data_IF_805015013924
#
_entry.id   IF_805015013924
#
_cell.length_a   1.000
_cell.length_b   1.000
_cell.length_c   1.000
_cell.angle_alpha   90.00
_cell.angle_beta   90.00
_cell.angle_gamma   90.00
#
_symmetry.space_group_name_H-M   'P 1'
#
loop_
_entity.id
_entity.type
_entity.pdbx_description
1 polymer ?
#
# COMPACT_ATOMS: atom_id res chain seq x y z
N UNK A 1 -9.38 -12.13 -11.44
CA UNK A 1 -8.09 -12.58 -11.94
C UNK A 1 -7.16 -13.65 -12.67
N UNK A 2 -6.25 -13.69 -13.47
CA UNK A 2 -5.91 -14.86 -14.07
C UNK A 2 -4.90 -15.69 -12.53
N UNK A 3 -4.75 -17.04 -12.89
CA UNK A 3 -4.06 -17.69 -12.37
C UNK A 3 -2.50 -16.94 -12.61
N UNK A 4 -1.39 -17.57 -12.21
CA UNK A 4 -0.18 -17.14 -11.90
C UNK A 4 0.12 -18.20 -11.26
N UNK A 5 1.20 -19.01 -12.96
CA UNK A 5 2.24 -20.53 -12.77
C UNK A 5 2.90 -20.33 -11.16
N UNK A 6 3.29 -21.08 -10.38
CA UNK A 6 3.91 -20.86 -9.20
C UNK A 6 2.95 -20.70 -7.99
N UNK A 7 1.86 -20.28 -8.36
CA UNK A 7 1.57 -19.54 -6.92
C UNK A 7 0.08 -19.91 -6.88
N UNK A 8 -0.38 -20.71 -5.18
CA UNK A 8 -1.21 -21.38 -5.15
C UNK A 8 -1.80 -20.60 -3.89
N UNK A 9 -3.11 -20.17 -3.35
CA UNK A 9 -3.44 -19.25 -2.61
C UNK A 9 -4.44 -20.12 -1.90
N UNK A 10 -4.37 -20.12 -0.34
CA UNK A 10 -5.83 -21.17 0.57
C UNK A 10 -6.03 -19.64 1.48
N UNK A 11 -7.17 -19.87 2.06
CA UNK A 11 -7.59 -19.04 3.51
C UNK A 11 -8.16 -19.96 4.57
N UNK A 12 -7.96 -19.25 5.45
CA UNK A 12 -9.23 -20.03 6.45
C UNK A 12 -9.39 -19.04 7.93
N UNK A 13 -10.28 -19.32 8.18
CA UNK A 13 -10.94 -19.06 10.11
C UNK A 13 -10.38 -19.36 10.81
N UNK A 14 -9.18 -18.79 11.48
CA UNK A 14 -8.86 -19.49 12.34
C UNK A 14 -8.69 -19.32 13.50
N UNK A 15 -9.79 -18.45 14.07
CA UNK A 15 -10.08 -17.42 15.00
C UNK A 15 -8.90 -16.94 15.67
N UNK A 16 -7.79 -15.33 14.91
CA UNK A 16 -6.88 -15.57 15.60
C UNK A 16 -7.68 -13.95 16.29
N UNK A 17 -8.49 -13.75 16.68
CA UNK A 17 -9.54 -11.96 17.16
C UNK A 17 -10.92 -12.82 16.95
N UNK A 18 -11.80 -13.11 15.59
CA UNK A 18 -12.85 -13.19 15.92
C UNK A 18 -13.27 -14.20 15.66
N UNK A 19 -14.65 -15.26 15.56
CA UNK A 19 -14.84 -16.23 15.66
C UNK A 19 -15.54 -15.71 14.32
N UNK A 20 -15.44 -16.86 13.39
CA UNK A 20 -16.16 -16.91 11.98
C UNK A 20 -16.01 -16.54 11.07
N UNK A 21 -14.84 -15.71 11.20
CA UNK A 21 -14.35 -14.67 10.00
C UNK A 21 -13.14 -15.18 9.56
N UNK A 22 -12.99 -14.97 8.10
CA UNK A 22 -11.62 -15.51 7.36
C UNK A 22 -10.05 -14.80 8.15
N UNK A 23 -9.60 -14.95 8.37
CA UNK A 23 -8.55 -14.26 9.03
C UNK A 23 -7.13 -14.62 9.06
N UNK A 24 -6.69 -15.70 7.94
CA UNK A 24 -5.83 -16.45 7.58
C UNK A 24 -5.81 -16.27 6.10
N UNK A 25 -4.52 -15.96 5.94
CA UNK A 25 -4.03 -16.10 4.22
C UNK A 25 -2.68 -17.14 4.13
N UNK A 26 -2.33 -17.94 3.54
CA UNK A 26 -1.78 -19.01 2.62
C UNK A 26 -1.17 -18.75 1.26
N UNK A 27 -0.14 -17.91 0.87
CA UNK A 27 0.42 -18.46 -0.55
C UNK A 27 1.66 -19.39 -0.44
N UNK A 28 1.44 -19.92 -0.99
CA UNK A 28 2.17 -21.44 -1.42
C UNK A 28 2.74 -20.54 -3.16
N UNK A 29 4.60 -20.80 -2.99
CA UNK A 29 5.56 -20.47 -3.84
C UNK A 29 5.76 -21.73 -4.40
N UNK A 30 6.17 -21.61 -5.83
CA UNK A 30 7.03 -22.95 -6.01
C UNK A 30 8.37 -22.42 -5.68
N UNK A 31 9.68 -23.93 -5.33
CA UNK A 31 10.82 -23.82 -5.64
C UNK A 31 11.39 -22.76 -6.08
N UNK A 32 12.18 -22.00 -5.74
CA UNK A 32 13.01 -20.87 -6.94
C UNK A 32 12.22 -19.85 -6.54
N UNK A 33 11.24 -19.66 -5.72
CA UNK A 33 10.77 -18.30 -6.20
C UNK A 33 11.59 -17.25 -5.45
N UNK A 34 11.47 -16.16 -6.42
CA UNK A 34 12.41 -14.73 -5.96
C UNK A 34 11.68 -13.95 -4.93
N UNK A 35 12.05 -13.60 -3.61
CA UNK A 35 11.40 -12.44 -3.13
C UNK A 35 12.04 -11.17 -2.77
N UNK A 36 11.11 -9.75 -3.01
CA UNK A 36 11.74 -8.82 -2.79
C UNK A 36 11.06 -8.43 -1.72
N UNK A 37 10.98 -7.22 -1.04
CA UNK A 37 10.55 -6.40 0.08
C UNK A 37 10.97 -5.05 0.25
N UNK A 38 10.10 -4.18 0.69
CA UNK A 38 9.68 -2.98 1.57
C UNK A 38 8.89 -2.86 2.81
N UNK A 39 9.70 -2.34 3.96
CA UNK A 39 9.38 -2.94 4.98
C UNK A 39 8.98 -1.48 5.82
N UNK A 40 7.99 -1.21 6.91
CA UNK A 40 8.15 0.04 7.54
C UNK A 40 9.23 0.27 7.77
N UNK A 41 9.31 1.69 8.19
CA UNK A 41 10.94 2.64 8.58
C UNK A 41 10.33 2.52 10.15
N UNK A 42 9.50 2.28 10.53
CA UNK A 42 8.99 2.56 12.31
C UNK A 42 10.54 1.92 13.10
N UNK A 43 10.77 2.61 13.98
CA UNK A 43 11.89 2.81 15.20
C UNK A 43 10.93 1.30 16.08
N UNK A 44 9.42 1.01 16.06
CA UNK A 44 8.66 0.19 16.89
C UNK A 44 8.44 -0.72 15.98
N UNK A 45 9.19 -2.17 15.05
CA UNK A 45 8.31 -2.34 13.78
C UNK A 45 7.75 -3.80 15.14
N UNK A 46 6.89 -4.25 14.40
CA UNK A 46 6.30 -5.76 14.68
C UNK A 46 7.26 -6.93 14.10
N UNK A 47 7.09 -7.86 15.56
CA UNK A 47 7.78 -8.95 15.27
C UNK A 47 7.49 -10.10 13.77
N UNK A 48 6.05 -9.86 12.81
CA UNK A 48 6.46 -10.41 11.23
C UNK A 48 7.70 -9.43 10.47
N UNK A 49 7.31 -8.12 11.01
CA UNK A 49 8.77 -7.17 10.25
C UNK A 49 10.06 -7.35 10.13
N UNK A 50 10.47 -8.04 11.27
CA UNK A 50 11.54 -8.48 11.89
C UNK A 50 11.74 -9.34 11.40
N UNK A 51 11.04 -10.25 11.10
CA UNK A 51 10.90 -11.63 10.54
C UNK A 51 11.59 -11.39 9.21
N UNK A 52 10.59 -10.86 8.81
CA UNK A 52 10.99 -10.41 7.16
C UNK A 52 11.91 -9.96 6.51
N UNK A 53 12.31 -8.86 7.10
CA UNK A 53 13.83 -8.08 6.89
C UNK A 53 15.19 -9.30 7.25
N UNK A 54 14.74 -9.80 8.02
CA UNK A 54 16.21 -10.80 8.50
C UNK A 54 16.38 -11.99 7.12
N UNK A 55 14.95 -12.17 6.90
CA UNK A 55 14.89 -13.32 5.58
C UNK A 55 14.95 -12.87 4.18
N UNK A 56 14.72 -11.80 4.07
CA UNK A 56 14.69 -11.23 2.51
C UNK A 56 16.53 -11.23 2.33
N UNK A 57 17.51 -10.88 3.32
CA UNK A 57 18.43 -11.19 2.72
C UNK A 57 18.92 -12.61 1.86
N UNK A 58 18.19 -13.47 1.63
CA UNK A 58 18.42 -14.51 0.91
C UNK A 58 17.48 -14.60 -0.37
N UNK A 59 16.83 -13.52 -0.71
CA UNK A 59 16.16 -13.60 -1.81
C UNK A 59 14.79 -14.44 -2.50
N UNK A 60 14.62 -15.72 -1.86
CA UNK A 60 13.92 -16.56 -2.22
C UNK A 60 12.80 -17.15 -1.05
N UNK A 61 11.98 -17.40 -1.39
CA UNK A 61 10.08 -17.52 -0.78
C UNK A 61 9.85 -18.94 -1.31
N UNK A 62 9.27 -19.58 -0.18
CA UNK A 62 8.70 -21.08 -0.64
C UNK A 62 6.98 -20.56 0.44
N UNK A 63 6.84 -19.85 1.00
CA UNK A 63 5.40 -19.76 1.92
C UNK A 63 5.28 -18.10 2.24
N UNK A 64 4.19 -17.55 1.95
CA UNK A 64 3.90 -16.16 3.16
C UNK A 64 2.72 -16.98 4.03
N UNK A 65 2.60 -16.06 4.82
CA UNK A 65 1.15 -16.20 5.49
C UNK A 65 1.00 -15.08 6.81
N UNK A 66 -0.19 -14.55 6.34
CA UNK A 66 -0.54 -13.42 6.69
C UNK A 66 -1.90 -13.51 7.48
N UNK A 67 -1.75 -13.35 8.81
CA UNK A 67 -3.15 -13.09 9.38
C UNK A 67 -3.63 -11.53 9.95
N UNK A 68 -4.95 -11.49 9.94
CA UNK A 68 -5.60 -10.04 10.31
C UNK A 68 -6.42 -10.62 11.83
N UNK A 69 -6.85 -9.61 12.33
CA UNK A 69 -7.12 -9.46 13.63
C UNK A 69 -6.36 -9.07 14.86
N UNK A 70 -5.32 -9.29 14.76
CA UNK A 70 -3.92 -9.00 15.60
C UNK A 70 -2.08 -8.84 14.68
N UNK A 71 -1.62 -7.78 14.89
CA UNK A 71 -0.86 -7.50 14.61
C UNK A 71 1.12 -7.68 15.25
N UNK A 72 1.12 -8.55 16.14
CA UNK A 72 1.94 -8.97 17.07
C UNK A 72 2.97 -8.03 17.06
N UNK A 73 2.48 -6.77 17.34
CA UNK A 73 3.31 -5.69 17.72
C UNK A 73 2.97 -5.28 18.88
N UNK A 74 4.45 -4.87 18.98
CA UNK A 74 5.09 -4.69 20.98
C UNK A 74 4.26 -5.24 21.88
N UNK A 75 4.76 -6.83 21.49
CA UNK A 75 4.64 -7.88 22.07
C UNK A 75 5.91 -9.10 22.47
N UNK A 76 7.06 -7.82 22.00
CA UNK A 76 8.35 -8.33 22.89
C UNK A 76 8.84 -9.71 22.17
N UNK A 77 9.37 -10.55 23.52
CA UNK A 77 9.94 -11.73 23.07
C UNK A 77 8.84 -12.77 22.43
N UNK A 78 7.64 -13.39 23.29
CA UNK A 78 6.46 -13.47 22.90
C UNK A 78 5.92 -13.16 21.61
N UNK A 79 5.99 -12.71 20.82
CA UNK A 79 5.57 -12.42 19.55
C UNK A 79 6.69 -12.56 18.90
N UNK A 80 8.05 -13.03 18.95
CA UNK A 80 9.10 -13.32 18.63
C UNK A 80 8.67 -14.56 18.18
N UNK A 81 8.60 -15.43 19.39
CA UNK A 81 8.24 -16.38 19.37
C UNK A 81 7.21 -17.51 18.68
N UNK A 82 6.47 -16.80 18.94
CA UNK A 82 4.89 -16.42 17.85
C UNK A 82 4.97 -16.68 16.70
N UNK A 83 6.28 -15.40 16.23
CA UNK A 83 6.79 -15.55 14.52
C UNK A 83 7.49 -16.84 14.46
N UNK A 84 8.52 -17.77 15.35
CA UNK A 84 9.03 -18.48 14.80
C UNK A 84 8.16 -19.51 15.07
N UNK A 85 6.93 -19.88 15.84
CA UNK A 85 5.98 -20.84 16.22
C UNK A 85 5.15 -21.25 14.36
N UNK A 86 4.75 -20.07 13.90
CA UNK A 86 3.84 -19.79 13.05
C UNK A 86 4.55 -20.31 11.83
N UNK A 87 5.94 -19.79 11.65
CA UNK A 87 7.04 -19.85 10.63
C UNK A 87 7.55 -21.79 10.31
N UNK A 88 7.27 -22.13 12.03
CA UNK A 88 7.64 -23.55 11.90
C UNK A 88 6.86 -24.88 11.75
N UNK A 89 5.20 -24.17 11.57
CA UNK A 89 3.93 -24.94 11.36
C UNK A 89 4.51 -24.70 9.75
N UNK A 90 4.52 -23.76 9.24
CA UNK A 90 4.20 -23.49 7.83
C UNK A 90 5.37 -24.16 6.96
N UNK A 91 6.50 -24.07 7.78
CA UNK A 91 7.68 -24.53 7.10
C UNK A 91 7.66 -26.16 6.65
N UNK A 92 7.24 -27.31 7.93
CA UNK A 92 6.84 -28.16 8.05
C UNK A 92 5.62 -28.51 7.13
N UNK A 93 4.70 -28.00 7.04
CA UNK A 93 3.65 -28.46 5.85
C UNK A 93 3.72 -28.35 5.04
N UNK A 94 4.62 -27.40 4.26
CA UNK A 94 5.36 -26.54 3.12
C UNK A 94 5.89 -27.82 2.46
N UNK A 95 7.14 -28.45 3.44
CA UNK A 95 8.57 -29.28 3.04
C UNK A 95 9.66 -27.81 2.80
N UNK A 96 9.99 -26.98 3.31
CA UNK A 96 10.88 -26.03 3.18
C UNK A 96 11.60 -25.40 4.60
N UNK A 97 12.63 -24.52 4.28
CA UNK A 97 13.08 -24.13 5.40
C UNK A 97 12.81 -22.70 6.38
N UNK A 98 13.03 -22.65 7.26
CA UNK A 98 11.96 -21.71 8.13
C UNK A 98 12.32 -20.25 7.72
N UNK A 99 13.20 -20.06 6.97
CA UNK A 99 13.68 -18.86 6.20
C UNK A 99 12.78 -18.73 4.81
N UNK A 100 12.58 -20.11 4.42
CA UNK A 100 11.75 -19.64 3.22
C UNK A 100 10.50 -19.01 3.30
N UNK A 101 9.55 -19.02 4.74
CA UNK A 101 8.37 -18.86 5.11
C UNK A 101 8.70 -17.42 5.49
N UNK A 102 8.06 -16.41 4.96
CA UNK A 102 7.61 -15.04 5.08
C UNK A 102 6.11 -14.61 5.65
N UNK A 103 6.11 -13.59 6.71
CA UNK A 103 4.96 -13.09 7.51
C UNK A 103 4.77 -11.96 7.61
N UNK A 104 3.52 -12.11 7.58
CA UNK A 104 2.51 -10.78 7.80
C UNK A 104 1.36 -10.53 8.84
N UNK A 105 1.55 -9.55 9.85
CA UNK A 105 0.14 -9.42 10.10
C UNK A 105 -0.18 -7.85 10.71
N UNK A 106 -1.70 -8.09 10.68
CA UNK A 106 -2.28 -6.59 11.59
C UNK A 106 -3.50 -6.69 12.04
N UNK A 107 -3.86 -5.94 12.49
CA UNK A 107 -4.83 -5.50 13.63
C UNK A 107 -4.75 -5.31 14.92
N UNK A 108 -4.86 -5.27 15.80
CA UNK A 108 -4.51 -5.37 17.29
C UNK A 108 -2.90 -5.21 17.68
N UNK A 109 -2.46 -4.30 18.24
CA UNK A 109 -1.35 -3.82 18.59
C UNK A 109 -1.13 -3.84 20.16
N UNK A 110 -0.17 -4.84 20.46
CA UNK A 110 0.17 -4.78 22.26
C UNK A 110 -0.73 -6.04 22.92
N UNK A 111 -1.44 -7.05 22.03
CA UNK A 111 -1.71 -8.36 22.39
C UNK A 111 -1.14 -9.24 22.01
N UNK A 112 -0.90 -9.99 22.63
CA UNK A 112 -0.04 -11.59 22.19
C UNK A 112 -1.08 -12.47 21.06
N UNK A 113 0.22 -12.78 19.93
CA UNK A 113 -0.52 -13.30 18.92
C UNK A 113 -0.74 -15.21 19.73
N UNK A 114 -1.74 -15.64 19.58
CA UNK A 114 -1.66 -16.93 19.94
C UNK A 114 -1.52 -18.28 18.49
N UNK A 115 -0.42 -18.26 18.06
CA UNK A 115 0.36 -18.93 16.94
C UNK A 115 0.11 -20.68 17.29
N UNK A 116 -0.91 -21.11 18.08
CA UNK A 116 -1.39 -22.17 18.08
C UNK A 116 -2.78 -22.39 17.08
N UNK A 117 -3.40 -21.51 16.84
CA UNK A 117 -4.31 -21.57 15.84
C UNK A 117 -4.09 -22.07 14.89
N UNK A 118 -2.44 -21.57 13.81
CA UNK A 118 -1.99 -21.73 12.87
C UNK A 118 -2.11 -23.33 12.59
N UNK A 119 -1.41 -23.90 14.02
CA UNK A 119 -1.48 -25.87 13.62
C UNK A 119 -2.92 -26.29 13.34
N UNK A 120 -3.74 -25.98 13.83
CA UNK A 120 -5.08 -26.40 13.16
C UNK A 120 -5.80 -26.18 12.01
N UNK A 121 -5.18 -25.03 11.27
CA UNK A 121 -5.50 -24.93 9.94
C UNK A 121 -4.76 -25.36 8.62
N UNK A 122 -3.52 -25.38 9.29
CA UNK A 122 -2.73 -25.28 8.20
C UNK A 122 -2.62 -26.17 7.32
N UNK A 123 -2.62 -27.62 7.59
CA UNK A 123 -2.29 -29.01 6.62
C UNK A 123 -3.85 -28.70 6.11
N UNK A 124 -4.90 -28.01 6.55
CA UNK A 124 -6.22 -28.14 5.71
C UNK A 124 -5.91 -26.79 4.41
N UNK A 125 -5.17 -26.01 4.74
CA UNK A 125 -5.31 -24.99 3.72
C UNK A 125 -3.89 -25.38 2.34
N UNK A 126 -2.98 -26.23 3.09
CA UNK A 126 -2.41 -26.70 2.27
C UNK A 126 -3.62 -27.84 0.84
N UNK A 127 -4.15 -28.47 1.64
CA UNK A 127 -4.97 -28.96 0.88
C UNK A 127 -5.87 -28.20 -0.21
N UNK A 128 -6.36 -27.21 0.39
CA UNK A 128 -7.54 -26.78 -0.16
C UNK A 128 -6.31 -25.48 -1.28
N UNK A 129 -5.56 -25.17 -1.37
CA UNK A 129 -4.63 -24.23 -2.11
C UNK A 129 -5.11 -24.62 -3.90
N UNK A 130 -5.03 -23.49 -4.20
CA UNK A 130 -5.65 -23.51 -5.26
C UNK A 130 -5.10 -21.97 -6.32
N UNK A 131 -5.37 -21.81 -7.27
CA UNK A 131 -4.37 -20.98 -8.55
C UNK A 131 -5.55 -19.74 -8.62
N UNK A 132 -6.73 -18.76 -8.25
CA UNK A 132 -7.87 -18.76 -8.25
C UNK A 132 -8.58 -18.08 -6.91
N UNK A 133 -8.34 -18.23 -5.56
CA UNK A 133 -9.04 -17.34 -4.54
C UNK A 133 -8.43 -16.10 -4.65
N UNK A 134 -8.30 -15.43 -5.19
CA UNK A 134 -7.42 -13.89 -5.21
C UNK A 134 -8.38 -12.91 -4.36
N UNK A 135 -9.53 -13.12 -4.72
CA UNK A 135 -10.49 -11.89 -3.76
C UNK A 135 -10.96 -12.81 -2.93
N UNK A 136 -10.78 -13.54 -2.49
CA UNK A 136 -11.07 -14.45 -0.92
C UNK A 136 -9.52 -13.76 -0.22
N UNK A 137 -8.70 -14.34 -0.86
CA UNK A 137 -7.38 -13.84 -0.58
C UNK A 137 -6.76 -12.59 0.01
N UNK A 138 -7.74 -11.41 -0.79
CA UNK A 138 -7.43 -10.42 -0.16
C UNK A 138 -9.00 -10.01 0.78
N UNK A 139 -9.65 -10.71 1.14
CA UNK A 139 -11.02 -10.35 1.70
C UNK A 139 -10.26 -10.80 3.32
N UNK A 140 -9.29 -12.28 3.43
CA UNK A 140 -9.03 -12.93 4.74
C UNK A 140 -7.28 -11.65 4.88
N UNK A 141 -7.14 -10.54 4.29
CA UNK A 141 -6.45 -9.97 4.90
C UNK A 141 -6.79 -8.20 5.13
N UNK A 142 -8.14 -8.19 5.10
CA UNK A 142 -8.54 -6.70 5.54
C UNK A 142 -8.78 -6.57 7.07
N UNK A 143 -9.22 -5.19 7.60
CA UNK A 143 -9.30 -5.12 8.65
C UNK A 143 -10.45 -3.90 9.38
N UNK A 144 -10.60 -2.89 9.15
CA UNK A 144 -11.28 -1.43 8.77
C UNK A 144 -11.67 -1.50 7.44
N UNK A 145 -11.02 -2.18 6.32
CA UNK A 145 -11.15 -1.98 4.48
C UNK A 145 -12.50 -1.99 4.58
N UNK A 146 -13.38 -1.30 3.93
CA UNK A 146 -14.79 -1.43 3.38
C UNK A 146 -14.84 -2.83 2.33
N UNK A 147 -13.99 -2.88 1.08
CA UNK A 147 -14.12 -3.89 -0.06
C UNK A 147 -12.36 -4.17 -0.22
N UNK A 148 -12.11 -5.09 -0.36
CA UNK A 148 -11.00 -6.24 -0.77
C UNK A 148 -10.28 -5.55 -2.16
N UNK A 149 -9.16 -5.07 -2.07
CA UNK A 149 -8.48 -4.36 -3.08
C UNK A 149 -7.40 -5.38 -3.24
N UNK A 150 -7.32 -5.22 -5.17
CA UNK A 150 -6.81 -6.39 -6.24
C UNK A 150 -6.23 -5.51 -7.07
N UNK A 151 -5.43 -6.06 -7.49
CA UNK A 151 -4.76 -5.57 -9.01
C UNK A 151 -4.19 -6.60 -10.21
N UNK A 152 -4.42 -6.41 -11.43
CA UNK A 152 -3.67 -7.13 -12.38
C UNK A 152 -3.23 -6.48 -13.54
N UNK A 153 -2.13 -7.13 -14.20
CA UNK A 153 -1.85 -7.15 -15.28
C UNK A 153 -1.02 -7.81 -16.09
N UNK A 154 -1.04 -7.55 -17.71
CA UNK A 154 -0.16 -8.60 -18.32
C UNK A 154 0.81 -7.47 -18.97
N UNK A 155 1.71 -8.40 -18.77
CA UNK A 155 3.03 -7.65 -20.33
C UNK A 155 3.96 -8.48 -21.11
N UNK A 156 4.42 -8.03 -21.32
CA UNK A 156 5.59 -8.47 -22.96
C UNK A 156 6.59 -8.51 -21.95
N UNK A 157 7.07 -9.66 -22.00
CA UNK A 157 8.90 -9.99 -21.46
C UNK A 157 9.69 -10.56 -22.48
N UNK A 158 10.24 -10.09 -23.91
CA UNK A 158 10.79 -10.62 -24.56
C UNK A 158 9.62 -10.97 -25.35
N UNK A 159 9.35 -12.19 -26.13
CA UNK A 159 8.39 -12.87 -27.00
C UNK A 159 7.22 -13.23 -26.00
N UNK A 160 7.51 -13.63 -24.58
CA UNK A 160 6.03 -14.27 -23.75
C UNK A 160 5.38 -12.99 -23.14
N UNK A 161 4.29 -13.41 -23.40
CA UNK A 161 3.59 -12.60 -21.89
C UNK A 161 3.56 -12.96 -20.65
N UNK A 162 4.04 -12.23 -19.01
CA UNK A 162 3.54 -12.63 -17.84
C UNK A 162 2.93 -12.60 -17.43
N UNK A 163 2.72 -12.51 -16.22
CA UNK A 163 1.39 -11.93 -15.47
C UNK A 163 2.00 -11.59 -14.18
N UNK A 164 1.13 -10.30 -13.48
CA UNK A 164 1.07 -9.63 -12.74
C UNK A 164 0.10 -9.41 -11.77
N UNK A 165 -0.07 -9.99 -10.58
CA UNK A 165 -1.21 -9.91 -9.56
C UNK A 165 -0.89 -9.75 -8.55
N UNK A 166 -1.87 -8.53 -7.90
CA UNK A 166 -1.52 -8.02 -6.29
C UNK A 166 -2.68 -7.63 -5.59
N UNK A 167 -2.60 -8.04 -4.30
CA UNK A 167 -3.42 -7.19 -3.27
C UNK A 167 -3.21 -6.68 -2.14
N UNK A 168 -3.99 -5.92 -1.65
CA UNK A 168 -3.90 -4.94 -0.87
C UNK A 168 -4.53 -4.76 0.61
N UNK A 169 -4.52 -4.63 1.78
CA UNK A 169 -5.03 -3.72 2.60
C UNK A 169 -4.88 -2.33 3.19
N UNK A 170 -5.45 -1.79 4.28
CA UNK A 170 -5.06 -0.71 4.74
C UNK A 170 -6.57 0.17 4.05
N UNK A 171 -6.56 0.93 5.20
CA UNK A 171 -7.85 1.86 5.10
C UNK A 171 -7.51 3.28 6.46
N UNK A 172 -6.86 2.89 7.36
CA UNK A 172 -6.53 3.57 8.64
C UNK A 172 -4.76 3.21 8.90
N UNK A 173 -4.56 4.51 9.44
CA UNK A 173 -2.89 4.41 9.65
C UNK A 173 -1.99 4.22 9.03
N UNK A 174 -2.20 5.49 7.44
CA UNK A 174 -1.58 5.36 6.55
C UNK A 174 -0.93 6.81 6.27
N UNK A 175 0.45 6.70 6.48
CA UNK A 175 1.48 7.71 6.30
C UNK A 175 2.57 7.51 4.88
N UNK A 176 3.30 8.16 4.25
CA UNK A 176 4.75 7.77 3.73
C UNK A 176 6.03 7.23 4.29
N UNK A 177 6.54 6.76 4.05
CA UNK A 177 7.60 5.82 4.07
C UNK A 177 7.54 4.32 4.37
N UNK A 178 6.62 4.06 3.72
CA UNK A 178 6.20 2.55 3.70
C UNK A 178 5.11 2.51 4.85
N UNK A 179 3.69 3.34 4.73
CA UNK A 179 2.83 3.15 5.66
C UNK A 179 1.86 2.15 6.02
N UNK A 180 1.34 2.46 6.61
CA UNK A 180 0.27 0.66 7.35
C UNK A 180 -0.55 0.35 6.75
N UNK A 181 0.16 -0.72 5.67
CA UNK A 181 -1.00 -1.53 4.52
C UNK A 181 -0.22 -2.48 4.20
N UNK A 182 -0.50 -3.52 4.20
CA UNK A 182 -0.04 -5.05 3.82
C UNK A 182 -0.20 -5.19 2.18
N UNK A 183 0.46 -5.45 1.51
CA UNK A 183 0.54 -5.75 0.11
C UNK A 183 1.44 -6.55 -0.37
N UNK A 184 0.79 -7.72 -1.41
CA UNK A 184 1.80 -8.90 -1.83
C UNK A 184 1.26 -8.67 -3.70
N UNK A 185 2.49 -8.70 -3.92
CA UNK A 185 2.34 -8.31 -5.91
C UNK A 185 3.25 -10.19 -6.23
N UNK A 186 2.39 -10.39 -6.93
CA UNK A 186 2.89 -11.86 -7.44
C UNK A 186 3.12 -11.40 -9.00
N UNK A 187 3.97 -12.60 -9.58
CA UNK A 187 4.63 -12.52 -11.08
C UNK A 187 4.77 -14.00 -11.28
N UNK A 188 4.52 -14.43 -12.96
CA UNK A 188 5.13 -15.37 -13.29
C UNK A 188 6.75 -15.20 -13.97
N UNK A 189 6.78 -14.10 -13.81
CA UNK A 189 8.22 -13.27 -14.78
C UNK A 189 9.01 -13.88 -14.09
N UNK A 190 10.75 -14.52 -14.88
CA UNK A 190 12.03 -15.05 -14.75
C UNK A 190 12.80 -13.62 -13.61
N UNK A 191 12.79 -13.35 -12.93
CA UNK A 191 13.42 -12.05 -12.47
C UNK A 191 13.88 -12.22 -11.40
N UNK A 192 15.30 -12.11 -10.89
CA UNK A 192 15.99 -12.24 -9.74
C UNK A 192 15.66 -11.32 -8.64
N UNK A 193 15.54 -12.49 -7.42
CA UNK A 193 15.27 -11.11 -6.55
C UNK A 193 16.31 -9.31 -6.14
N UNK A 194 17.06 -9.55 -6.72
CA UNK A 194 18.29 -7.92 -6.95
C UNK A 194 17.59 -7.13 -7.81
N UNK A 195 16.77 -7.93 -9.32
CA UNK A 195 16.25 -6.91 -9.91
C UNK A 195 14.55 -6.79 -9.92
N UNK A 196 13.88 -7.68 -9.09
CA UNK A 196 13.03 -7.40 -8.52
C UNK A 196 12.82 -6.41 -7.32
N UNK A 197 13.87 -6.85 -6.59
CA UNK A 197 13.98 -5.31 -5.66
C UNK A 197 14.59 -4.40 -5.74
N UNK A 198 14.84 -3.48 -7.01
CA UNK A 198 15.31 -2.92 -7.71
C UNK A 198 14.06 -1.99 -8.50
N UNK A 199 13.23 -2.98 -9.05
CA UNK A 199 11.97 -2.69 -9.54
C UNK A 199 11.11 -2.23 -8.39
N UNK A 200 11.09 -2.82 -6.93
CA UNK A 200 9.86 -2.71 -6.29
C UNK A 200 10.13 -1.70 -5.45
N UNK A 201 11.76 -1.46 -5.05
CA UNK A 201 11.78 -0.11 -4.74
C UNK A 201 11.90 1.58 -5.42
N UNK A 202 11.88 1.68 -6.34
CA UNK A 202 11.61 2.26 -7.37
C UNK A 202 10.05 2.91 -7.57
N UNK A 203 8.94 1.63 -7.74
CA UNK A 203 7.81 1.92 -8.09
C UNK A 203 6.96 2.20 -6.93
N UNK A 204 7.41 1.85 -5.34
CA UNK A 204 6.72 2.05 -4.25
C UNK A 204 6.63 3.89 -4.27
N UNK A 205 7.71 4.60 -4.42
CA UNK A 205 8.25 5.83 -4.61
C UNK A 205 6.91 6.64 -5.15
N UNK A 206 6.22 6.29 -6.45
CA UNK A 206 5.28 6.93 -6.49
C UNK A 206 3.62 6.54 -6.72
N UNK A 207 3.94 5.62 -5.95
CA UNK A 207 2.13 4.60 -5.79
C UNK A 207 2.06 4.82 -4.10
N UNK A 208 2.97 3.37 -3.36
CA UNK A 208 2.52 4.05 -1.64
C UNK A 208 2.99 4.76 -0.96
N UNK A 209 3.92 4.92 -1.32
CA UNK A 209 5.03 6.33 -0.57
C UNK A 209 4.14 7.95 -1.09
N UNK A 210 3.25 8.02 -1.85
CA UNK A 210 2.25 8.81 -2.12
C UNK A 210 1.29 9.07 -1.88
N UNK A 211 1.17 7.86 -1.06
CA UNK A 211 -0.52 7.66 -0.57
C UNK A 211 -0.41 8.43 1.38
N UNK A 212 -1.52 9.48 1.90
CA UNK A 212 -1.38 9.04 3.44
C UNK A 212 -2.95 9.39 3.51
N UNK A 213 -3.46 8.97 4.34
CA UNK A 213 -5.25 8.87 4.95
C UNK A 213 -4.73 9.80 6.50
N UNK A 214 -4.12 9.41 7.42
CA UNK A 214 -4.03 10.15 8.62
C UNK A 214 -2.85 10.92 9.22
N UNK A 215 -1.99 10.41 8.31
CA UNK A 215 -0.32 11.09 8.85
C UNK A 215 0.26 9.93 9.53
N UNK A 216 0.03 8.84 10.17
CA UNK A 216 0.33 7.90 10.93
C UNK A 216 1.13 6.97 10.65
N UNK A 217 2.15 6.43 10.76
CA UNK A 217 3.01 5.68 10.37
C UNK A 217 2.73 4.30 10.94
N UNK A 218 2.76 3.01 10.69
CA UNK A 218 2.10 2.09 11.23
C UNK A 218 3.60 1.11 12.03
N UNK A 219 3.78 -0.12 12.82
CA UNK A 219 4.20 -0.53 13.27
C UNK A 219 4.46 -1.96 12.03
N UNK A 220 3.69 -2.46 11.09
CA UNK A 220 3.55 -3.65 10.21
C UNK A 220 3.89 -3.57 9.09
N UNK A 221 4.06 -2.22 8.38
CA UNK A 221 3.92 -2.24 7.01
C UNK A 221 4.88 -3.00 6.08
N UNK A 222 3.80 -4.00 5.24
CA UNK A 222 4.69 -5.26 4.70
C UNK A 222 4.50 -5.12 3.36
N UNK A 223 5.22 -4.60 2.24
CA UNK A 223 5.04 -4.81 0.81
C UNK A 223 5.84 -6.11 0.46
N UNK A 224 5.83 -6.72 -0.14
CA UNK A 224 6.59 -8.00 -0.76
C UNK A 224 6.08 -8.38 -2.05
N UNK A 225 7.32 -8.55 -3.05
CA UNK A 225 6.75 -9.25 -4.25
C UNK A 225 7.63 -10.54 -4.53
N UNK A 226 7.13 -11.25 -5.41
CA UNK A 226 7.39 -12.95 -5.68
C UNK A 226 7.16 -13.23 -7.02
N UNK A 227 8.71 -13.44 -7.59
CA UNK A 227 8.55 -13.81 -9.13
C UNK A 227 9.33 -15.45 -9.06
N UNK A 228 7.98 -15.98 -9.39
CA UNK A 228 8.14 -17.61 -9.54
C UNK A 228 8.94 -18.05 -10.69
N UNK A 229 9.46 -17.40 -11.56
CA UNK A 229 10.26 -17.65 -12.30
C UNK A 229 9.80 -18.83 -13.38
N UNK A 230 8.53 -19.34 -13.32
CA UNK A 230 7.12 -20.42 -13.84
C UNK A 230 7.04 -19.82 -15.33
N UNK A 231 7.11 -18.73 -16.29
CA UNK A 231 7.22 -18.29 -17.35
C UNK A 231 8.03 -18.63 -18.37
N UNK A 232 8.31 -19.88 -18.29
CA UNK A 232 9.78 -20.68 -18.95
C UNK A 232 10.45 -19.84 -20.68
N UNK A 233 9.57 -19.70 -20.97
CA UNK A 233 9.83 -19.35 -22.49
C UNK A 233 10.03 -17.64 -22.35
N UNK A 234 10.26 -16.95 -20.94
CA UNK A 234 10.20 -15.63 -21.16
C UNK A 234 11.85 -15.52 -20.85
N UNK A 235 12.35 -14.68 -21.10
CA UNK A 235 13.84 -14.03 -20.93
C UNK A 235 14.04 -13.88 -19.11
N UNK A 236 15.47 -14.94 -18.94
CA UNK A 236 15.51 -14.20 -17.58
C UNK A 236 16.46 -13.02 -17.08
N UNK A 237 15.44 -12.46 -16.17
CA UNK A 237 16.47 -11.26 -15.89
C UNK A 237 17.02 -10.73 -14.65
N UNK A 238 18.12 -10.69 -15.28
CA UNK A 238 19.10 -10.31 -13.34
C UNK A 238 19.42 -9.01 -12.96
N UNK A 239 19.28 -7.67 -14.05
CA UNK A 239 19.79 -6.59 -13.85
C UNK A 239 18.08 -5.44 -13.48
N UNK A 240 18.18 -4.90 -13.12
CA UNK A 240 16.44 -4.10 -13.41
C UNK A 240 16.92 -2.60 -14.36
N UNK A 241 18.32 -2.45 -14.94
CA UNK A 241 18.27 -2.13 -15.69
C UNK A 241 18.21 -2.30 -17.30
N UNK A 242 17.68 -3.94 -17.78
CA UNK A 242 17.61 -4.47 -18.54
C UNK A 242 16.52 -3.97 -19.37
N UNK A 243 16.65 -3.66 -21.10
CA UNK A 243 15.79 -2.93 -21.63
C UNK A 243 14.39 -3.73 -21.88
N UNK A 244 14.66 -4.97 -21.37
CA UNK A 244 13.27 -6.11 -22.14
C UNK A 244 12.81 -5.58 -21.09
N UNK A 245 12.92 -5.25 -19.84
CA UNK A 245 11.94 -4.74 -18.23
C UNK A 245 10.88 -3.73 -19.02
N UNK A 246 10.82 -2.92 -20.12
CA UNK A 246 10.45 -1.99 -20.26
C UNK A 246 8.73 -2.03 -19.81
N UNK A 247 8.46 -2.95 -20.82
CA UNK A 247 6.98 -3.18 -20.54
C UNK A 247 6.02 -3.78 -19.04
N UNK A 248 7.30 -4.36 -19.00
CA UNK A 248 7.20 -4.91 -17.45
C UNK A 248 7.01 -4.04 -16.14
N UNK A 249 8.20 -3.18 -16.39
CA UNK A 249 7.57 -2.30 -14.83
C UNK A 249 6.62 -1.74 -15.28
N UNK A 250 6.31 -0.86 -16.50
CA UNK A 250 5.38 -0.11 -17.08
C UNK A 250 4.16 -0.97 -16.12
N UNK A 251 3.85 -2.02 -16.55
CA UNK A 251 2.70 -2.94 -16.10
C UNK A 251 3.08 -2.86 -14.37
N UNK A 252 4.32 -3.27 -13.82
CA UNK A 252 4.28 -3.29 -12.03
C UNK A 252 3.58 -2.24 -11.72
N UNK A 253 4.28 -0.88 -12.32
CA UNK A 253 4.02 0.37 -11.86
C UNK A 253 2.77 0.73 -11.48
N UNK A 254 2.23 0.19 -12.86
CA UNK A 254 0.40 0.10 -13.13
C UNK A 254 -0.19 -0.67 -11.90
N UNK A 255 0.28 -1.93 -11.56
CA UNK A 255 -1.06 -2.48 -10.40
C UNK A 255 -0.48 -1.90 -8.64
N UNK A 256 0.95 -1.23 -8.60
CA UNK A 256 1.42 -0.85 -7.56
C UNK A 256 0.38 0.48 -7.55
N UNK A 257 0.24 1.42 -8.34
CA UNK A 257 -0.44 2.44 -8.55
C UNK A 257 -2.02 2.56 -7.59
N UNK A 258 -2.12 1.38 -8.61
CA UNK A 258 -3.62 1.10 -8.57
C UNK A 258 -3.79 1.01 -6.96
N UNK A 259 -3.14 -0.45 -6.76
CA UNK A 259 -3.79 -0.55 -5.19
C UNK A 259 -3.36 0.71 -4.07
N UNK A 260 -2.59 0.88 -4.22
CA UNK A 260 -1.64 2.37 -3.56
C UNK A 260 -3.29 3.50 -3.66
N UNK A 261 -4.01 3.48 -4.80
CA UNK A 261 -5.12 4.80 -5.38
C UNK A 261 -6.15 3.96 -4.55
N UNK A 262 -7.07 2.40 -4.38
CA UNK A 262 -7.61 1.71 -3.78
C UNK A 262 -7.79 2.11 -2.32
N UNK A 263 -6.05 2.18 -1.94
CA UNK A 263 -6.02 1.99 -0.41
C UNK A 263 -6.24 3.59 0.17
N UNK A 264 -5.81 4.81 -0.74
CA UNK A 264 -6.52 6.03 -0.74
C UNK A 264 -8.15 6.44 -0.64
N UNK A 265 -8.54 5.41 -1.70
CA UNK A 265 -9.74 5.69 -1.67
C UNK A 265 -10.51 5.20 -0.15
N UNK A 266 -10.44 4.28 0.07
CA UNK A 266 -10.99 3.07 1.27
C UNK A 266 -10.75 3.82 2.44
N UNK A 267 -10.21 5.16 2.93
CA UNK A 267 -10.34 5.50 4.14
C UNK A 267 -10.98 5.48 4.93
N UNK A 268 -10.68 5.69 5.92
CA UNK A 268 -12.03 5.20 7.43
C UNK A 268 -13.00 6.65 6.97
N UNK A 269 -13.87 6.03 6.99
CA UNK A 269 -15.20 7.06 6.68
C UNK A 269 -15.22 8.00 5.65
N UNK A 270 -13.90 8.05 4.46
CA UNK A 270 -14.19 8.93 3.73
C UNK A 270 -15.28 8.56 2.36
N UNK A 271 -15.56 10.06 2.02
CA UNK A 271 -16.46 10.00 0.89
C UNK A 271 -15.81 10.59 -0.33
N UNK A 272 -14.72 11.27 -0.48
CA UNK A 272 -13.57 11.75 -1.70
C UNK A 272 -12.35 11.06 -1.44
N UNK A 273 -11.89 10.92 -2.14
CA UNK A 273 -10.55 10.81 -3.07
C UNK A 273 -9.94 11.86 -3.91
N UNK A 274 -8.87 12.30 -2.75
CA UNK A 274 -8.02 13.67 -3.44
C UNK A 274 -6.81 13.54 -3.88
N UNK A 275 -7.18 14.13 -5.03
CA UNK A 275 -5.44 13.72 -5.81
C UNK A 275 -4.98 15.37 -5.96
N UNK A 276 -3.75 15.37 -4.76
CA UNK A 276 -2.94 16.98 -5.06
C UNK A 276 -1.74 16.75 -5.73
N UNK A 277 -1.66 17.76 -7.02
CA UNK A 277 -0.90 17.80 -7.75
C UNK A 277 -0.20 19.41 -7.01
N UNK A 278 1.28 19.26 -6.57
CA UNK A 278 1.75 20.51 -6.53
C UNK A 278 3.03 20.59 -8.15
N UNK A 279 2.80 21.36 -8.27
CA UNK A 279 3.88 21.93 -9.56
C UNK A 279 4.88 23.06 -9.58
N UNK A 280 5.67 23.81 -10.30
CA UNK A 280 6.53 24.45 -9.87
C UNK A 280 7.56 24.77 -8.85
N UNK A 281 7.31 23.92 -8.01
CA UNK A 281 8.29 23.56 -6.92
C UNK A 281 9.82 23.91 -7.49
N UNK A 282 10.93 24.32 -6.62
CA UNK A 282 12.22 23.80 -6.33
C UNK A 282 12.87 23.03 -7.10
N UNK A 283 12.23 21.55 -6.77
CA UNK A 283 12.63 20.35 -7.00
C UNK A 283 11.24 19.46 -6.99
N UNK A 284 11.64 17.77 -7.42
CA UNK A 284 10.71 16.97 -6.85
C UNK A 284 10.33 17.00 -5.46
N UNK A 285 11.46 16.64 -5.21
CA UNK A 285 11.52 16.63 -3.60
C UNK A 285 10.44 17.64 -2.73
N UNK A 286 10.65 18.51 -3.02
CA UNK A 286 9.82 19.93 -2.60
C UNK A 286 8.30 19.38 -2.58
N UNK A 287 8.12 19.47 -4.28
CA UNK A 287 6.63 19.37 -4.26
C UNK A 287 6.30 18.13 -3.91
N UNK A 288 7.09 16.75 -3.56
CA UNK A 288 6.55 16.07 -2.52
C UNK A 288 6.18 16.17 -0.96
N UNK A 289 6.46 17.51 -0.43
CA UNK A 289 6.70 17.78 1.22
C UNK A 289 5.72 18.99 1.27
N UNK A 290 5.66 19.46 0.05
CA UNK A 290 4.48 20.46 0.10
C UNK A 290 3.08 19.41 -0.38
N UNK A 291 2.87 18.85 -1.08
CA UNK A 291 1.76 17.89 -1.31
C UNK A 291 0.89 17.40 0.06
N UNK A 292 2.84 16.79 0.93
CA UNK A 292 2.49 15.36 1.70
C UNK A 292 1.56 16.56 3.18
N UNK A 293 2.12 17.91 2.99
CA UNK A 293 1.91 19.02 4.25
C UNK A 293 0.08 19.30 3.72
N UNK A 294 -0.37 19.26 2.47
CA UNK A 294 -1.85 19.72 2.61
C UNK A 294 -2.26 18.37 2.64
N UNK A 295 -1.98 17.07 2.01
CA UNK A 295 -2.61 15.81 2.49
C UNK A 295 -2.94 15.51 3.89
N UNK A 296 -1.87 15.82 4.94
CA UNK A 296 -2.08 15.59 6.04
C UNK A 296 -2.63 16.60 7.08
N UNK A 297 -3.20 17.78 6.17
CA UNK A 297 -3.59 19.01 7.27
C UNK A 297 -5.25 18.73 7.45
N UNK A 298 -5.64 18.28 8.46
CA UNK A 298 -7.33 18.26 9.23
C UNK A 298 -7.98 19.46 8.39
N UNK A 299 -7.64 20.62 8.57
CA UNK A 299 -8.23 21.79 8.10
C UNK A 299 -8.65 21.39 6.13
N UNK A 300 -7.90 21.03 5.45
CA UNK A 300 -8.08 20.72 4.23
C UNK A 300 -9.23 20.01 3.83
N UNK A 301 -8.66 18.73 4.83
CA UNK A 301 -9.46 17.28 4.47
C UNK A 301 -10.94 17.69 5.31
N UNK A 302 -11.14 18.49 6.04
CA UNK A 302 -12.35 18.94 6.16
C UNK A 302 -13.05 19.58 5.80
N UNK A 303 -12.57 20.78 5.16
CA UNK A 303 -13.28 21.32 3.96
C UNK A 303 -13.62 20.53 3.21
N UNK A 304 -12.93 19.98 2.02
CA UNK A 304 -13.46 18.93 1.30
C UNK A 304 -14.64 17.95 1.66
N UNK A 305 -14.40 17.76 2.91
CA UNK A 305 -15.60 16.33 3.32
C UNK A 305 -16.94 17.85 3.55
N UNK A 306 -17.03 18.52 4.15
CA UNK A 306 -17.62 19.83 3.51
C UNK A 306 -18.06 20.13 2.04
N UNK A 307 -17.42 19.48 1.10
CA UNK A 307 -17.58 20.35 -0.09
C UNK A 307 -17.17 21.92 -0.55
N UNK A 308 -16.25 22.11 0.19
CA UNK A 308 -16.03 23.25 0.81
C UNK A 308 -14.69 23.81 0.14
N UNK A 309 -14.25 24.34 -1.21
CA UNK A 309 -13.15 24.77 -2.19
C UNK A 309 -12.50 25.68 -1.31
N UNK A 310 -11.97 25.43 -0.13
CA UNK A 310 -11.50 26.20 1.04
C UNK A 310 -9.81 26.81 0.74
N UNK A 311 -9.33 27.61 -0.54
CA UNK A 311 -7.93 27.78 -0.83
C UNK A 311 -7.34 28.48 0.20
N UNK A 312 -7.98 29.42 1.25
CA UNK A 312 -7.17 30.02 2.09
C UNK A 312 -6.51 28.73 2.74
N UNK A 313 -7.19 27.63 3.38
CA UNK A 313 -6.62 26.28 4.17
C UNK A 313 -5.79 25.58 3.36
N UNK A 314 -5.40 25.78 1.87
CA UNK A 314 -4.32 25.42 1.29
C UNK A 314 -3.09 26.30 1.30
N UNK A 315 -3.34 27.31 1.06
CA UNK A 315 -2.60 28.41 1.22
C UNK A 315 -1.57 27.99 2.98
N UNK A 316 -2.40 28.02 3.76
CA UNK A 316 -1.94 27.86 5.30
C UNK A 316 -1.40 26.36 5.14
N UNK A 317 -1.62 25.50 4.30
CA UNK A 317 -1.07 24.28 4.62
C UNK A 317 0.39 24.17 3.81
N UNK A 318 0.21 24.97 2.27
CA UNK A 318 1.58 25.31 2.07
C UNK A 318 2.62 25.84 2.41
N UNK A 319 2.30 26.99 3.18
CA UNK A 319 2.86 28.21 4.09
C UNK A 319 3.43 26.77 5.15
N UNK A 320 3.13 25.85 5.95
CA UNK A 320 4.17 25.64 7.20
C UNK A 320 4.76 24.26 6.77
N UNK A 321 4.73 23.94 5.46
CA UNK A 321 5.55 22.83 4.76
C UNK A 321 6.90 22.85 5.04
N UNK A 322 7.37 23.79 5.45
CA UNK A 322 8.75 24.28 5.20
C UNK A 322 9.78 24.23 4.05
N UNK A 323 9.10 24.42 3.15
CA UNK A 323 9.52 24.73 1.91
C UNK A 323 9.64 25.70 1.15
N UNK A 324 10.40 26.74 0.32
CA UNK A 324 10.27 27.47 -0.32
C UNK A 324 8.75 27.92 -0.96
N UNK A 325 8.14 28.86 -0.31
CA UNK A 325 6.87 28.84 -1.33
C UNK A 325 6.71 30.44 -1.54
N UNK A 326 6.41 31.33 -2.82
CA UNK A 326 6.10 32.74 -2.58
C UNK A 326 4.65 33.16 -2.48
N UNK A 327 3.95 33.76 -2.05
CA UNK A 327 2.46 34.09 -1.88
C UNK A 327 1.91 34.23 -3.11
N UNK A 328 2.77 35.66 -3.62
CA UNK A 328 2.56 36.31 -4.62
C UNK A 328 2.35 35.61 -6.23
N UNK A 329 2.83 34.32 -6.00
CA UNK A 329 3.03 33.38 -7.35
C UNK A 329 2.23 32.53 -7.14
N UNK A 330 1.70 32.20 -6.01
CA UNK A 330 0.67 30.94 -5.73
C UNK A 330 -0.68 31.17 -6.16
N UNK A 331 -1.07 29.29 -7.48
CA UNK A 331 -2.43 29.62 -7.83
C UNK A 331 -2.87 28.33 -7.10
N UNK A 332 -4.04 28.00 -7.35
CA UNK A 332 -4.69 27.14 -6.55
C UNK A 332 -6.24 27.16 -8.07
N UNK A 333 -5.94 25.48 -8.13
CA UNK A 333 -7.50 24.85 -8.49
C UNK A 333 -7.95 23.20 -8.10
N UNK A 334 -9.11 23.70 -8.04
CA UNK A 334 -9.73 22.58 -7.88
C UNK A 334 -10.66 22.21 -8.92
N UNK A 335 -10.73 20.63 -9.49
CA UNK A 335 -11.37 20.51 -10.50
C UNK A 335 -11.08 20.63 -11.54
N UNK A 336 -9.74 21.45 -11.53
CA UNK A 336 -9.52 22.41 -13.13
C UNK A 336 -10.09 23.56 -13.28
N UNK A 337 -11.15 23.90 -12.12
CA UNK A 337 -11.64 25.62 -12.04
C UNK A 337 -10.36 26.36 -11.16
N UNK A 338 -9.80 27.15 -11.26
CA UNK A 338 -8.87 27.85 -10.50
C UNK A 338 -9.26 28.90 -9.79
N UNK A 339 -9.65 28.93 -8.56
CA UNK A 339 -10.12 29.79 -7.22
C UNK A 339 -8.83 30.76 -6.68
N UNK A 340 -7.76 30.45 -6.98
CA UNK A 340 -6.58 31.45 -6.79
C UNK A 340 -5.73 31.53 -8.02
N UNK A 341 -5.57 32.79 -8.32
CA UNK A 341 -4.30 33.56 -8.90
C UNK A 341 -3.43 34.48 -8.60
N UNK A 342 -1.78 33.81 -8.45
CA UNK A 342 -0.97 35.16 -8.44
C UNK A 342 -1.42 35.73 -6.94
N UNK A 343 -1.12 35.30 -6.17
CA UNK A 343 -1.40 35.07 -4.64
C UNK A 343 -2.74 36.01 -4.12
N UNK A 344 -3.73 35.57 -5.07
CA UNK A 344 -5.19 36.42 -4.69
C UNK A 344 -6.10 35.72 -5.32
N UNK A 345 -7.96 35.88 -4.77
CA UNK A 345 -9.21 35.69 -5.63
C UNK A 345 -9.06 35.43 -6.43
N UNK A 346 -9.13 34.56 -7.73
CA UNK A 346 -9.35 34.03 -9.31
C UNK A 346 -10.63 35.40 -9.44
N UNK A 347 -10.57 36.41 -10.36
CA UNK A 347 -11.32 37.44 -10.82
C UNK A 347 -12.34 36.36 -11.58
N UNK A 348 -12.16 35.24 -11.89
CA UNK A 348 -13.46 34.72 -12.68
C UNK A 348 -14.07 33.54 -11.56
N UNK A 349 -13.41 33.76 -10.36
CA UNK A 349 -14.39 32.63 -9.17
C UNK A 349 -15.81 32.76 -9.81
N UNK A 350 -16.31 31.95 -9.58
CA UNK A 350 -17.46 31.88 -9.19
C UNK A 350 -17.96 30.45 -8.28
N UNK A 351 -18.46 31.07 -7.16
CA UNK A 351 -18.82 29.99 -6.02
C UNK A 351 -19.45 28.93 -6.43
N UNK A 352 -20.87 29.40 -7.53
CA UNK A 352 -22.03 28.16 -7.80
C UNK A 352 -21.71 27.30 -8.36
N UNK A 353 -20.61 27.20 -9.33
CA UNK A 353 -19.86 26.41 -10.44
C UNK A 353 -18.85 25.71 -9.41
N UNK A 354 -17.89 26.29 -8.52
CA UNK A 354 -16.49 25.43 -7.61
C UNK A 354 -17.59 25.08 -7.03
N UNK A 355 -18.80 25.28 -6.06
CA UNK A 355 -19.85 24.15 -5.21
C UNK A 355 -20.06 22.98 -5.71
N UNK A 356 -20.95 22.99 -7.35
CA UNK A 356 -20.82 21.79 -7.97
C UNK A 356 -19.89 21.36 -8.01
N UNK A 357 -18.68 21.23 -8.57
CA UNK A 357 -17.54 20.63 -8.57
C UNK A 357 -17.23 19.93 -7.25
N UNK A 358 -16.93 20.53 -6.02
CA UNK A 358 -16.93 19.71 -4.92
C UNK A 358 -17.85 18.81 -4.37
N UNK A 359 -19.03 18.21 -5.29
CA UNK A 359 -19.89 16.83 -5.11
C UNK A 359 -18.57 15.97 -5.72
N UNK A 360 -17.88 16.12 -6.75
CA UNK A 360 -17.32 14.91 -7.49
C UNK A 360 -16.46 13.70 -6.42
N UNK A 361 -16.44 12.69 -6.66
CA UNK A 361 -16.14 11.41 -5.49
C UNK A 361 -14.16 11.86 -5.74
N UNK A 362 -14.04 12.17 -6.51
CA UNK A 362 -12.72 12.48 -6.60
C UNK A 362 -12.55 14.28 -6.98
N UNK A 363 -11.68 14.56 -5.94
CA UNK A 363 -11.68 16.17 -5.60
C UNK A 363 -10.01 16.15 -6.51
N UNK A 364 -9.51 16.61 -7.59
CA UNK A 364 -8.54 17.38 -7.97
C UNK A 364 -7.98 18.72 -7.63
N UNK A 365 -6.87 18.54 -6.24
CA UNK A 365 -6.65 19.69 -6.04
C UNK A 365 -5.20 20.06 -6.84
N UNK A 366 -5.06 20.85 -7.16
CA UNK A 366 -3.75 21.38 -7.95
C UNK A 366 -3.18 23.19 -7.40
N UNK A 367 -1.94 23.10 -6.99
CA UNK A 367 -1.37 23.87 -6.66
C UNK A 367 -0.12 24.47 -7.52
N UNK A 368 0.24 25.53 -8.20
CA UNK A 368 1.42 25.88 -8.45
C UNK A 368 1.97 27.00 -8.20
N UNK A 369 3.23 26.80 -7.75
CA UNK A 369 4.10 27.61 -6.91
C UNK A 369 5.14 28.31 -7.91
N UNK A 370 5.22 28.48 -9.18
CA UNK A 370 6.37 29.32 -9.89
C UNK A 370 7.62 29.57 -8.89
N UNK A 371 8.29 28.56 -8.76
CA UNK A 371 9.55 28.74 -8.15
C UNK A 371 10.28 28.32 -9.36
N UNK A 372 9.67 27.19 -10.03
CA UNK A 372 11.12 26.08 -10.31
C UNK A 372 10.18 25.16 -11.46
N UNK A 373 10.58 23.79 -11.85
CA UNK A 373 9.98 22.92 -12.40
C UNK A 373 9.82 21.59 -12.01
N UNK A 374 9.76 21.33 -10.25
CA UNK A 374 9.79 20.30 -9.72
C UNK A 374 8.32 19.99 -9.23
N UNK A 375 7.76 18.96 -9.75
CA UNK A 375 6.37 18.78 -9.66
C UNK A 375 6.03 17.14 -8.65
N UNK A 376 5.32 17.08 -8.59
CA UNK A 376 4.66 15.28 -7.62
C UNK A 376 3.20 15.69 -7.28
N UNK A 377 2.74 14.45 -7.19
CA UNK A 377 1.48 13.86 -6.63
C UNK A 377 1.64 13.03 -5.67
N UNK A 378 0.27 13.38 -4.97
CA UNK A 378 -0.21 13.07 -3.68
C UNK A 378 -1.43 12.22 -3.63
N UNK A 379 -1.80 10.71 -2.90
CA UNK A 379 -3.15 10.66 -2.87
C UNK A 379 -3.64 10.93 -1.62
N UNK A 380 -4.69 11.35 -1.47
CA UNK A 380 -5.48 10.88 0.50
C UNK A 380 -6.82 11.32 -0.04
N UNK A 381 -7.47 11.04 1.52
CA UNK A 381 -8.79 11.40 1.21
C UNK A 381 -9.90 12.24 2.35
N UNK A 382 -10.16 12.84 2.27
CA UNK A 382 -11.18 13.46 3.29
C UNK A 382 -11.41 13.40 4.36
N UNK A 383 -11.60 14.07 5.39
CA UNK A 383 -11.47 14.12 7.04
C UNK A 383 -13.07 13.89 7.33
N UNK A 384 -14.31 12.98 7.41
CA UNK A 384 -15.21 13.33 8.21
C UNK A 384 -15.41 13.11 9.44
N UNK A 385 -16.88 13.19 10.15
CA UNK A 385 -17.02 12.54 11.60
C UNK A 385 -16.81 11.02 11.56
N UNK A 386 -16.78 10.56 10.40
CA UNK A 386 -16.88 8.90 10.94
C UNK A 386 -15.85 8.21 11.10
N UNK A 387 -14.77 8.81 10.51
CA UNK A 387 -13.12 8.65 10.65
C UNK A 387 -12.98 8.52 12.38
N UNK A 388 -13.39 9.63 12.78
CA UNK A 388 -13.53 9.68 14.39
C UNK A 388 -14.31 8.88 15.42
N UNK A 389 -15.77 8.39 14.65
CA UNK A 389 -16.93 7.32 15.22
C UNK A 389 -15.75 6.41 15.14
N UNK A 390 -15.24 5.71 14.02
CA UNK A 390 -14.66 4.59 13.60
C UNK A 390 -13.48 3.95 14.64
N UNK A 391 -12.41 5.18 14.88
CA UNK A 391 -11.11 4.71 15.85
C UNK A 391 -11.49 5.36 17.18
N UNK A 392 -12.86 5.89 17.85
CA UNK A 392 -13.51 6.13 19.11
C UNK A 392 -13.52 4.78 19.58
N UNK A 393 -14.31 3.86 18.72
CA UNK A 393 -14.92 2.46 18.90
C UNK A 393 -14.34 1.71 19.20
N UNK A 394 -12.89 1.80 18.11
CA UNK A 394 -12.05 0.80 18.05
C UNK A 394 -10.73 0.37 18.81
N UNK A 395 -11.49 -0.58 20.01
CA UNK A 395 -10.77 -0.88 21.15
C UNK A 395 -9.81 -1.70 20.15
N UNK A 396 -8.51 -1.75 20.74
CA UNK A 396 -7.33 -2.45 21.46
C UNK A 396 -7.67 -3.82 22.53
#
# INVERSE_FOLDING_TARGET
>A
MPPIAGVKLATAAAGVKYLNRTDVLLALLSPGTAVAGVLTKSKCPSAPVEWCRANLKQGKARALVVNSGNANAFTGKTGRQACQFTAKIAARAVGCTLADVFLASTGVIGEPLNAKVFDGVMEGMIVAANESPWLDAAKAIMTTDTFPKVATATAKLGKSTVTINGMAKGAGMIAPDMATMLSFVFTDAPISARALQALLSEGVTDSFNAVTIDGDTSTSDTLLAFATGAALDAPRITKASDPRLKNFRAAFNAVLANLAEQVARDGEGARHLIEITVEGAVSKSSARRIAMSIANSPLVKTAIAGEDANWGRVVMAVGKAGEPADRDKLSIWFNGIRVAHKGARDPAYDEKVVSQAMKSPVIALKVALGLGRGADRVLTCDLTKEYVAINGDYRS
#
